data_IF_200434297729
#
_entry.id   IF_200434297729
#
_cell.length_a   1.000
_cell.length_b   1.000
_cell.length_c   1.000
_cell.angle_alpha   90.00
_cell.angle_beta   90.00
_cell.angle_gamma   90.00
#
_symmetry.space_group_name_H-M   'P 1'
#
loop_
_entity.id
_entity.type
_entity.pdbx_description
1 polymer ?
#
# COMPACT_ATOMS: atom_id res chain seq x y z
N UNK A 1 -21.08 14.50 3.49
CA UNK A 1 -20.31 14.59 2.79
C UNK A 1 -20.37 13.26 1.63
N UNK A 2 -20.26 13.33 0.66
CA UNK A 2 -20.54 12.26 -0.64
C UNK A 2 -19.47 12.18 -0.63
N UNK A 3 -18.63 10.55 -1.14
CA UNK A 3 -17.64 10.15 -1.98
C UNK A 3 -17.87 10.41 -3.44
N UNK A 4 -17.20 11.23 -3.89
CA UNK A 4 -17.26 11.66 -5.57
C UNK A 4 -16.05 10.73 -6.15
N UNK A 5 -16.33 9.29 -6.76
CA UNK A 5 -14.59 8.85 -7.76
C UNK A 5 -14.25 9.75 -8.27
N UNK A 6 -13.23 10.29 -8.53
CA UNK A 6 -12.25 10.50 -9.93
C UNK A 6 -11.64 9.71 -10.50
N UNK A 7 -11.72 9.83 -11.63
CA UNK A 7 -11.00 9.35 -12.93
C UNK A 7 -9.53 9.58 -12.99
N UNK A 8 -8.12 8.73 -12.96
CA UNK A 8 -6.90 8.66 -12.83
C UNK A 8 -6.56 7.28 -13.77
N UNK A 9 -5.22 7.50 -14.79
CA UNK A 9 -4.99 6.70 -15.26
C UNK A 9 -3.21 6.74 -15.03
N UNK A 10 -2.61 5.41 -14.90
CA UNK A 10 -1.14 4.52 -15.26
C UNK A 10 -1.02 4.42 -16.66
N UNK A 11 -0.29 5.26 -17.47
CA UNK A 11 0.65 4.44 -18.24
C UNK A 11 1.97 3.94 -17.67
N UNK A 12 1.85 2.23 -18.32
CA UNK A 12 2.80 1.54 -18.16
C UNK A 12 3.80 1.29 -19.64
N UNK A 13 4.75 1.46 -19.85
CA UNK A 13 5.77 0.69 -20.67
C UNK A 13 6.55 -0.50 -20.34
N UNK A 14 6.11 -1.87 -21.47
CA UNK A 14 7.25 -3.05 -21.29
C UNK A 14 8.49 -2.71 -22.19
N UNK A 15 9.44 -2.76 -21.42
CA UNK A 15 10.94 -2.95 -22.24
C UNK A 15 11.44 -3.95 -21.91
N UNK A 16 12.35 -4.36 -22.34
CA UNK A 16 13.34 -4.79 -22.27
C UNK A 16 14.81 -4.51 -22.18
N UNK A 17 15.32 -5.32 -21.16
CA UNK A 17 16.82 -4.94 -20.79
C UNK A 17 17.58 -5.79 -21.85
N UNK A 18 19.38 -5.30 -22.14
CA UNK A 18 20.31 -5.83 -22.65
C UNK A 18 19.68 -6.61 -22.71
N UNK A 19 19.79 -8.02 -21.72
CA UNK A 19 19.99 -9.49 -21.23
C UNK A 19 18.85 -10.02 -21.87
N UNK A 20 17.99 -9.10 -22.78
CA UNK A 20 16.03 -9.57 -22.69
C UNK A 20 15.42 -10.31 -21.61
N UNK A 21 15.80 -9.52 -20.86
CA UNK A 21 14.55 -9.77 -19.54
C UNK A 21 13.84 -8.87 -19.35
N UNK A 22 12.44 -9.01 -19.03
CA UNK A 22 11.04 -8.26 -19.53
C UNK A 22 11.30 -6.85 -17.88
N UNK A 23 11.45 -5.77 -18.04
CA UNK A 23 11.29 -4.21 -17.12
C UNK A 23 10.30 -3.32 -17.66
N UNK A 24 9.31 -3.61 -16.69
CA UNK A 24 7.81 -2.63 -16.65
C UNK A 24 8.40 -1.63 -15.73
N UNK A 25 7.96 -0.15 -17.05
CA UNK A 25 8.24 0.74 -16.44
C UNK A 25 6.98 1.53 -16.17
N UNK A 26 6.42 2.16 -15.06
CA UNK A 26 5.33 3.60 -14.91
C UNK A 26 5.89 5.00 -15.17
N UNK A 27 5.26 5.38 -16.08
CA UNK A 27 5.28 6.98 -16.61
C UNK A 27 5.16 7.61 -15.56
N UNK A 28 6.10 8.35 -14.57
CA UNK A 28 6.26 9.03 -13.61
C UNK A 28 5.87 10.44 -13.44
N UNK A 29 6.77 11.15 -14.80
CA UNK A 29 6.61 12.86 -14.83
C UNK A 29 6.27 13.08 -16.07
N UNK A 30 6.11 14.16 -16.07
CA UNK A 30 6.28 14.94 -17.79
C UNK A 30 6.44 16.31 -17.73
N UNK A 31 7.99 16.78 -18.84
CA UNK A 31 8.61 18.23 -18.16
C UNK A 31 9.12 18.20 -16.73
N UNK A 32 9.32 17.43 -16.19
CA UNK A 32 9.40 17.58 -14.40
C UNK A 32 8.51 17.36 -13.63
N UNK A 33 7.30 17.50 -14.17
CA UNK A 33 5.71 17.21 -13.74
C UNK A 33 5.26 15.88 -13.15
N UNK A 34 4.81 15.68 -11.94
CA UNK A 34 4.13 14.16 -11.96
C UNK A 34 2.96 14.32 -13.09
N UNK A 35 3.12 13.08 -13.93
CA UNK A 35 2.23 13.00 -15.24
C UNK A 35 0.84 12.01 -14.21
N UNK A 36 0.00 12.85 -13.97
CA UNK A 36 -1.30 12.31 -13.63
C UNK A 36 -2.78 12.53 -14.36
N UNK A 37 -2.66 11.52 -15.47
CA UNK A 37 -3.62 11.76 -16.60
C UNK A 37 -5.18 11.55 -15.95
N UNK A 38 -6.24 12.55 -16.36
CA UNK A 38 -7.30 12.65 -15.61
C UNK A 38 -8.36 11.67 -16.36
N UNK A 39 -8.10 12.00 -17.70
CA UNK A 39 -8.79 11.08 -18.56
C UNK A 39 -8.18 10.75 -19.83
N UNK A 40 -8.82 9.76 -21.02
CA UNK A 40 -8.59 8.87 -22.08
C UNK A 40 -7.83 9.78 -22.88
N UNK A 41 -7.92 10.76 -23.28
CA UNK A 41 -7.69 11.46 -24.27
C UNK A 41 -6.19 12.10 -24.09
N UNK A 42 -5.94 12.69 -22.70
CA UNK A 42 -4.22 13.01 -22.25
C UNK A 42 -3.61 11.79 -22.17
N UNK A 43 -4.58 10.85 -21.86
CA UNK A 43 -3.37 8.74 -21.58
C UNK A 43 -3.32 8.60 -23.08
N UNK A 44 -3.98 8.74 -24.21
CA UNK A 44 -3.96 8.08 -25.30
C UNK A 44 -2.65 9.41 -26.20
N UNK A 45 -2.82 10.78 -25.50
CA UNK A 45 -2.17 11.58 -26.59
C UNK A 45 -0.30 11.21 -25.57
N UNK A 46 -0.23 10.92 -24.62
CA UNK A 46 0.97 10.54 -23.77
C UNK A 46 1.30 9.31 -24.37
N UNK A 47 0.66 7.81 -24.97
CA UNK A 47 0.90 7.09 -25.25
C UNK A 47 1.61 7.55 -27.04
N UNK A 48 0.75 8.02 -28.04
CA UNK A 48 1.15 8.44 -29.22
C UNK A 48 2.90 8.40 -29.32
N UNK A 49 2.86 9.59 -28.08
CA UNK A 49 4.80 10.07 -28.04
C UNK A 49 5.42 8.90 -27.36
N UNK A 50 4.82 8.02 -26.52
CA UNK A 50 5.85 6.94 -25.86
C UNK A 50 6.38 5.88 -26.88
N UNK A 51 5.16 5.59 -27.23
CA UNK A 51 5.09 4.41 -28.42
C UNK A 51 6.24 4.81 -29.99
N UNK A 52 6.98 6.13 -30.03
CA UNK A 52 7.77 6.52 -30.71
C UNK A 52 9.20 6.87 -30.35
N UNK A 53 8.88 6.86 -28.82
CA UNK A 53 10.44 7.19 -28.05
C UNK A 53 11.06 6.03 -27.68
N UNK A 54 12.38 6.46 -27.97
CA UNK A 54 13.68 5.94 -27.64
C UNK A 54 13.64 5.97 -25.83
N UNK A 55 14.41 4.89 -25.11
CA UNK A 55 14.22 4.58 -23.42
C UNK A 55 15.74 4.32 -23.26
N UNK A 56 15.95 5.28 -22.41
CA UNK A 56 17.73 5.24 -21.75
C UNK A 56 17.46 4.78 -20.64
N UNK A 57 18.64 4.77 -19.29
CA UNK A 57 18.40 4.46 -18.28
C UNK A 57 19.78 5.66 -17.76
N UNK A 58 18.25 6.64 -17.22
CA UNK A 58 18.82 8.27 -16.84
C UNK A 58 19.77 7.83 -15.32
N UNK A 59 19.03 6.94 -14.35
CA UNK A 59 19.79 6.82 -12.83
C UNK A 59 19.84 5.22 -12.63
N UNK A 60 20.52 4.71 -11.84
CA UNK A 60 20.16 3.79 -11.34
C UNK A 60 20.72 3.47 -9.85
N UNK A 61 20.11 3.41 -8.65
CA UNK A 61 20.49 3.32 -7.44
C UNK A 61 19.83 2.12 -6.60
N UNK A 62 21.12 1.51 -6.09
CA UNK A 62 21.09 0.25 -5.85
C UNK A 62 21.64 0.57 -3.97
N UNK A 63 20.58 0.79 -3.29
CA UNK A 63 20.02 0.75 -1.77
C UNK A 63 19.76 -0.39 -0.43
N UNK A 64 20.29 -1.16 0.22
CA UNK A 64 19.60 -1.90 1.12
C UNK A 64 18.80 -0.97 1.93
N UNK A 65 17.29 -1.86 2.02
CA UNK A 65 16.33 -1.08 3.11
C UNK A 65 16.08 -1.73 3.28
N UNK A 66 15.49 -1.91 5.07
CA UNK A 66 14.88 -2.71 5.88
C UNK A 66 13.39 -1.81 6.15
N UNK A 67 12.73 -2.86 6.75
CA UNK A 67 11.35 -2.59 7.09
C UNK A 67 11.40 -3.32 8.16
N UNK A 68 10.75 -2.41 9.20
CA UNK A 68 10.77 -2.89 10.59
C UNK A 68 9.38 -3.54 11.17
N UNK A 69 8.98 -4.75 11.89
CA UNK A 69 7.47 -4.88 12.03
C UNK A 69 6.80 -3.97 12.99
N UNK A 70 5.74 -3.76 12.27
CA UNK A 70 4.35 -3.11 13.11
C UNK A 70 4.73 -3.32 14.57
N UNK A 71 4.01 -1.88 15.29
CA UNK A 71 3.55 -2.20 16.86
C UNK A 71 2.50 -3.51 17.18
N UNK A 72 2.47 -3.47 18.37
CA UNK A 72 1.31 -4.44 18.82
C UNK A 72 0.11 -3.64 18.69
N UNK A 73 -1.10 -4.34 18.18
CA UNK A 73 -2.28 -3.88 17.79
C UNK A 73 -2.81 -3.21 19.73
N UNK A 74 -3.39 -2.10 19.17
CA UNK A 74 -4.22 -1.43 20.19
C UNK A 74 -5.45 -1.56 18.69
N UNK A 75 -6.78 -0.97 19.38
CA UNK A 75 -7.73 -1.64 19.07
C UNK A 75 -8.48 -0.73 18.05
N UNK A 76 -7.87 0.39 17.08
CA UNK A 76 -8.16 0.59 15.97
C UNK A 76 -7.31 0.19 14.99
N UNK A 77 -5.99 0.25 15.47
CA UNK A 77 -5.28 -0.99 14.49
C UNK A 77 -5.73 -2.43 13.91
N UNK A 78 -6.11 -3.06 15.39
CA UNK A 78 -6.84 -4.01 14.79
C UNK A 78 -7.69 -3.92 14.10
N UNK A 79 -9.01 -3.11 13.99
CA UNK A 79 -9.96 -3.31 13.49
C UNK A 79 -9.70 -3.09 11.86
N UNK A 80 -9.29 -1.96 11.88
CA UNK A 80 -8.13 -1.72 10.54
C UNK A 80 -7.79 -3.23 9.66
N UNK A 81 -7.09 -3.72 10.59
CA UNK A 81 -6.27 -5.17 9.92
C UNK A 81 -7.46 -5.96 9.83
N UNK A 82 -7.91 -6.26 10.54
CA UNK A 82 -9.05 -7.00 10.54
C UNK A 82 -10.13 -6.65 9.32
N UNK A 83 -10.43 -5.77 8.54
CA UNK A 83 -11.12 -5.26 8.04
C UNK A 83 -10.63 -5.39 6.74
N UNK A 84 -9.26 -5.06 6.80
CA UNK A 84 -8.28 -5.39 5.63
C UNK A 84 -8.14 -6.69 5.07
N UNK A 85 -7.55 -7.73 6.10
CA UNK A 85 -7.29 -9.02 6.05
C UNK A 85 -8.41 -9.96 5.84
N UNK A 86 -9.50 -9.94 6.39
CA UNK A 86 -10.10 -10.54 7.43
C UNK A 86 -11.98 -10.48 6.92
N UNK A 87 -11.85 -8.66 6.12
CA UNK A 87 -12.73 -8.38 5.95
C UNK A 87 -13.87 -8.29 6.81
N UNK A 88 -13.34 -8.17 8.01
CA UNK A 88 -14.48 -8.11 8.94
C UNK A 88 -14.89 -6.70 9.81
N UNK A 89 -16.33 -6.33 9.92
CA UNK A 89 -16.49 -5.01 9.82
C UNK A 89 -16.53 -4.83 11.54
N UNK A 90 -15.93 -3.65 11.98
CA UNK A 90 -15.79 -3.16 13.08
C UNK A 90 -16.63 -4.07 14.47
N UNK A 91 -17.88 -4.27 14.13
CA UNK A 91 -18.99 -4.82 15.27
C UNK A 91 -18.52 -6.44 15.65
N UNK A 92 -18.32 -7.02 14.14
CA UNK A 92 -17.69 -8.59 14.33
C UNK A 92 -16.46 -8.96 14.73
N UNK A 93 -15.64 -7.76 14.53
CA UNK A 93 -14.14 -7.73 15.28
C UNK A 93 -14.16 -7.71 16.76
N UNK A 94 -15.09 -6.65 16.84
CA UNK A 94 -14.84 -6.60 18.35
C UNK A 94 -15.63 -7.20 19.72
N UNK A 95 -16.97 -7.75 18.89
CA UNK A 95 -17.96 -9.26 19.68
C UNK A 95 -16.77 -10.00 19.65
N UNK A 96 -15.91 -10.75 18.04
CA UNK A 96 -15.34 -11.97 18.58
C UNK A 96 -13.73 -11.68 19.81
N UNK A 97 -13.20 -10.58 19.33
CA UNK A 97 -12.13 -9.79 21.00
C UNK A 97 -12.43 -9.84 22.08
N UNK A 98 -14.64 -9.27 21.90
CA UNK A 98 -14.63 -9.64 23.51
C UNK A 98 -14.74 -10.90 23.74
N UNK A 99 -14.98 -12.01 23.43
CA UNK A 99 -15.40 -13.38 23.83
C UNK A 99 -13.70 -14.01 23.62
N UNK A 100 -12.81 -13.21 23.09
CA UNK A 100 -11.81 -14.12 23.47
C UNK A 100 -10.59 -13.68 24.87
N UNK A 101 -11.06 -12.60 25.04
CA UNK A 101 -10.61 -11.94 26.56
C UNK A 101 -11.38 -12.50 27.08
N UNK A 102 -12.83 -12.66 27.57
CA UNK A 102 -13.38 -13.49 28.46
C UNK A 102 -12.97 -14.68 28.28
N UNK A 103 -12.70 -15.53 27.39
CA UNK A 103 -12.04 -16.73 27.77
C UNK A 103 -10.65 -17.01 28.24
N UNK A 104 -9.66 -15.64 27.99
CA UNK A 104 -8.34 -15.41 28.90
C UNK A 104 -7.64 -15.73 27.96
N UNK A 105 -7.79 -15.60 26.09
CA UNK A 105 -6.69 -15.85 25.13
C UNK A 105 -6.24 -14.40 25.21
N UNK A 106 -6.50 -13.08 25.28
CA UNK A 106 -5.86 -11.88 25.18
C UNK A 106 -5.89 -10.79 25.94
N UNK A 107 -5.48 -10.05 26.17
CA UNK A 107 -5.05 -8.83 26.79
C UNK A 107 -6.43 -7.85 26.48
N UNK A 108 -7.17 -7.23 27.40
CA UNK A 108 -8.04 -6.29 27.35
C UNK A 108 -8.36 -5.48 25.79
N UNK A 109 -9.00 -5.64 24.90
CA UNK A 109 -9.31 -5.55 23.50
C UNK A 109 -9.49 -3.81 23.68
N UNK A 110 -9.85 -3.09 24.40
CA UNK A 110 -10.29 -1.73 24.39
C UNK A 110 -8.77 -1.19 25.00
N UNK A 111 -7.80 -1.02 24.07
CA UNK A 111 -6.96 0.11 24.21
C UNK A 111 -6.43 0.74 23.47
N UNK A 112 -6.07 1.81 23.92
CA UNK A 112 -4.55 2.84 23.07
C UNK A 112 -3.27 3.05 23.47
N UNK A 113 -3.01 2.06 24.03
CA UNK A 113 -1.80 2.04 24.19
C UNK A 113 -0.98 0.53 23.28
N UNK A 114 0.07 1.14 23.11
CA UNK A 114 1.36 0.23 22.25
C UNK A 114 1.81 -1.15 23.65
N UNK A 115 1.68 -0.67 24.94
CA UNK A 115 2.58 -0.98 25.72
C UNK A 115 2.82 -2.52 26.13
N UNK A 116 3.76 -3.09 26.13
CA UNK A 116 4.17 -4.94 26.86
C UNK A 116 4.32 -4.41 27.87
N UNK A 117 4.06 -5.50 28.95
CA UNK A 117 4.81 -5.38 30.19
C UNK A 117 6.18 -6.20 29.55
N UNK A 118 6.64 -6.02 31.18
CA UNK A 118 7.84 -6.79 30.90
C UNK A 118 8.11 -8.16 30.64
N UNK A 119 7.39 -9.16 31.21
CA UNK A 119 6.89 -10.82 31.27
C UNK A 119 6.59 -10.43 29.43
N UNK A 120 5.50 -9.75 29.19
CA UNK A 120 5.29 -10.18 27.74
C UNK A 120 6.29 -9.92 26.29
N UNK A 121 6.97 -9.05 26.67
CA UNK A 121 8.49 -8.94 25.72
C UNK A 121 9.20 -9.97 25.91
N UNK A 122 9.35 -10.47 27.39
CA UNK A 122 10.93 -11.40 28.07
C UNK A 122 10.25 -12.78 27.29
N UNK A 123 8.58 -13.28 27.24
CA UNK A 123 8.42 -14.52 27.29
C UNK A 123 8.34 -14.96 25.37
#
# INVERSE_FOLDING_TARGET
>A
NAFVPEEFWDIHANTKTKDKSDFKLLVAQKDGVAFKPVNETETKAAISVLENASYEVCKREDRPTKSKPSAPYITSTLQQAASTRLGYGVKKTMMLAQRLYEAGYITYMRTDSTNLSAEAVDA
#
